data_IF_564006508572
#
_entry.id   IF_564006508572
#
_cell.length_a   1.000
_cell.length_b   1.000
_cell.length_c   1.000
_cell.angle_alpha   90.00
_cell.angle_beta   90.00
_cell.angle_gamma   90.00
#
_symmetry.space_group_name_H-M   'P 1'
#
loop_
_entity.id
_entity.type
_entity.pdbx_description
1 polymer ?
#
# COMPACT_ATOMS: atom_id res chain seq x y z
N UNK A 1 -5.16 -14.21 -0.37
CA UNK A 1 -3.61 -14.22 0.02
C UNK A 1 -3.61 -13.28 1.79
N UNK A 2 -3.63 -13.83 2.13
CA UNK A 2 -3.65 -13.55 3.98
C UNK A 2 -2.12 -13.00 4.58
N UNK A 3 -1.33 -13.14 3.44
CA UNK A 3 0.29 -13.01 3.89
C UNK A 3 0.24 -11.37 4.26
N UNK A 4 0.43 -10.93 5.25
CA UNK A 4 0.82 -9.16 5.59
C UNK A 4 2.17 -8.77 5.68
N UNK A 5 3.09 -9.33 5.39
CA UNK A 5 4.44 -9.15 4.59
C UNK A 5 4.13 -8.38 3.17
N UNK A 6 3.49 -9.22 2.44
CA UNK A 6 3.36 -9.29 1.01
C UNK A 6 2.43 -7.32 0.91
N UNK A 7 1.42 -7.71 1.97
CA UNK A 7 0.41 -6.37 1.43
C UNK A 7 0.77 -5.28 2.28
N UNK A 8 2.23 -5.82 2.65
CA UNK A 8 3.04 -4.33 3.34
C UNK A 8 4.20 -3.72 2.58
N UNK A 9 4.53 -4.58 1.51
CA UNK A 9 5.41 -4.34 0.71
C UNK A 9 4.79 -4.01 -0.56
N UNK A 10 3.42 -4.14 -0.90
CA UNK A 10 2.89 -4.08 -2.20
C UNK A 10 2.00 -2.44 -1.64
N UNK A 11 1.68 -2.08 -0.65
CA UNK A 11 1.24 -1.30 -0.12
C UNK A 11 2.54 -0.12 -0.35
N UNK A 12 3.80 -0.22 0.31
CA UNK A 12 5.09 0.24 -0.03
C UNK A 12 5.07 0.77 -1.12
N UNK A 13 5.38 -0.48 -2.30
CA UNK A 13 5.32 0.10 -3.90
C UNK A 13 3.92 1.42 -4.05
N UNK A 14 2.81 0.91 -3.86
CA UNK A 14 1.69 1.64 -4.04
C UNK A 14 1.99 3.48 -4.00
N UNK A 15 2.45 3.29 -2.82
CA UNK A 15 2.44 4.58 -2.15
C UNK A 15 3.88 5.34 -2.75
N UNK A 16 4.66 4.57 -2.51
CA UNK A 16 6.10 5.31 -3.16
C UNK A 16 5.81 5.61 -4.63
N UNK A 17 5.21 5.19 -5.88
CA UNK A 17 5.01 5.59 -6.89
C UNK A 17 4.12 6.61 -7.01
N UNK A 18 3.53 6.43 -6.09
CA UNK A 18 2.35 8.17 -6.00
C UNK A 18 3.35 9.30 -5.27
N UNK A 19 4.33 9.16 -4.46
CA UNK A 19 5.14 10.13 -3.42
C UNK A 19 6.36 10.80 -4.82
N UNK A 20 7.11 9.10 -4.95
CA UNK A 20 7.91 9.89 -6.54
C UNK A 20 7.62 10.66 -7.52
N UNK A 21 6.46 10.74 -7.75
CA UNK A 21 5.46 11.95 -8.81
C UNK A 21 5.52 13.22 -8.37
N UNK A 22 5.36 13.01 -7.04
CA UNK A 22 4.84 14.45 -6.47
C UNK A 22 6.50 15.68 -6.28
N UNK A 23 6.66 16.53 -6.63
CA UNK A 23 7.44 17.76 -6.48
C UNK A 23 8.50 17.88 -4.96
N UNK A 24 6.61 17.38 -3.53
CA UNK A 24 7.10 17.52 -2.49
C UNK A 24 7.63 15.77 -1.68
N UNK A 25 8.32 15.39 -2.56
CA UNK A 25 8.66 13.67 -2.17
C UNK A 25 9.50 13.80 -0.71
N UNK A 26 10.01 14.67 -0.21
CA UNK A 26 10.23 14.76 0.85
C UNK A 26 9.62 15.18 1.87
N UNK A 27 8.89 16.10 1.98
CA UNK A 27 7.95 15.79 2.92
C UNK A 27 6.67 15.17 3.44
N UNK A 28 6.49 14.32 1.88
CA UNK A 28 5.16 13.06 2.12
C UNK A 28 6.28 11.75 2.56
N UNK A 29 7.38 11.61 2.34
CA UNK A 29 8.14 10.73 3.19
C UNK A 29 8.18 10.86 4.66
N UNK A 30 8.74 11.87 5.34
CA UNK A 30 8.39 12.10 6.43
C UNK A 30 7.13 12.66 7.09
N UNK A 31 5.73 12.53 6.29
CA UNK A 31 4.81 12.46 6.69
C UNK A 31 4.19 10.82 6.76
N UNK A 32 4.67 10.09 6.02
CA UNK A 32 4.28 8.60 6.33
C UNK A 32 5.53 8.44 7.31
N UNK A 33 6.79 8.59 7.73
CA UNK A 33 7.58 8.13 8.95
C UNK A 33 6.86 8.27 9.88
N UNK A 34 5.91 9.32 10.55
CA UNK A 34 5.15 10.07 11.53
C UNK A 34 3.86 9.18 11.77
N UNK A 35 3.51 9.39 10.44
CA UNK A 35 2.17 8.42 10.52
C UNK A 35 2.16 6.77 11.21
N UNK A 36 3.45 6.05 10.67
CA UNK A 36 4.26 5.12 10.55
C UNK A 36 4.69 4.59 12.44
N UNK A 37 5.15 5.88 12.89
CA UNK A 37 5.30 5.80 14.61
C UNK A 37 4.05 5.95 14.68
N UNK A 38 3.00 6.60 14.69
CA UNK A 38 1.92 7.09 15.22
C UNK A 38 0.93 5.35 15.27
N UNK A 39 1.02 5.33 14.30
CA UNK A 39 0.11 3.77 13.89
C UNK A 39 0.32 2.94 15.05
N UNK A 40 2.06 2.78 14.74
CA UNK A 40 3.03 1.53 15.94
C UNK A 40 2.65 1.93 17.42
N UNK A 41 3.03 3.09 17.49
CA UNK A 41 2.20 4.02 19.22
C UNK A 41 0.70 3.39 19.43
N UNK A 42 0.16 3.26 18.43
CA UNK A 42 -1.34 3.13 19.28
C UNK A 42 -1.56 1.79 20.11
N UNK A 43 -2.40 1.76 21.33
CA UNK A 43 -2.80 0.90 21.70
C UNK A 43 -3.11 -0.56 20.58
N UNK A 44 -3.30 -1.82 21.09
CA UNK A 44 -3.23 -2.81 20.34
C UNK A 44 -4.46 -3.18 20.11
N UNK A 45 -5.12 -3.40 19.02
CA UNK A 45 -6.38 -3.59 18.23
C UNK A 45 -6.93 -4.77 18.76
N UNK A 46 -8.30 -4.98 19.15
CA UNK A 46 -8.39 -6.13 19.45
C UNK A 46 -8.22 -7.41 18.17
N UNK A 47 -8.22 -8.57 18.73
CA UNK A 47 -7.75 -9.73 17.63
C UNK A 47 -8.99 -9.95 16.40
N UNK A 48 -10.14 -9.03 16.81
CA UNK A 48 -11.21 -9.32 15.91
C UNK A 48 -11.25 -8.50 14.52
N UNK A 49 -10.19 -7.39 14.73
CA UNK A 49 -9.84 -6.12 13.63
C UNK A 49 -8.68 -6.83 12.09
N UNK A 50 -8.47 -7.85 12.33
CA UNK A 50 -7.15 -7.76 11.70
C UNK A 50 -7.80 -8.31 10.53
N UNK A 51 -8.34 -8.52 10.02
CA UNK A 51 -9.17 -8.80 8.46
C UNK A 51 -9.56 -7.82 8.16
N UNK A 52 -10.25 -6.37 9.20
CA UNK A 52 -10.84 -5.23 8.57
C UNK A 52 -9.46 -4.36 7.87
N UNK A 53 -8.38 -4.62 8.67
CA UNK A 53 -6.93 -3.90 8.59
C UNK A 53 -6.42 -3.87 7.55
N UNK A 54 -6.61 -6.24 6.98
CA UNK A 54 -5.67 -6.50 5.68
C UNK A 54 -7.05 -5.73 4.49
N UNK A 55 -8.62 -5.95 4.51
CA UNK A 55 -8.77 -4.90 3.75
C UNK A 55 -9.15 -3.74 3.18
N UNK A 56 -8.47 -2.94 4.19
CA UNK A 56 -8.04 -1.31 4.25
C UNK A 56 -7.16 -1.40 3.69
N UNK A 57 -6.00 -2.03 4.13
CA UNK A 57 -5.11 -2.38 3.09
C UNK A 57 -4.79 -2.49 1.59
N UNK A 58 -5.52 -3.07 1.14
CA UNK A 58 -5.86 -3.43 -0.24
C UNK A 58 -6.68 -2.53 -0.99
N UNK A 59 -7.67 -2.09 0.10
CA UNK A 59 -8.37 -0.35 -0.57
C UNK A 59 -7.50 0.49 -0.37
N UNK A 60 -6.17 0.64 0.01
CA UNK A 60 -5.25 1.44 -0.04
C UNK A 60 -4.37 1.35 -1.20
N UNK A 61 -4.44 0.11 -1.20
CA UNK A 61 -3.32 -0.27 -2.82
C UNK A 61 -3.86 0.30 -3.86
N UNK A 62 -5.03 0.10 -4.34
CA UNK A 62 -5.90 0.27 -5.02
C UNK A 62 -6.02 1.84 -5.42
N UNK A 63 -6.48 2.05 -4.22
CA UNK A 63 -7.04 4.19 -4.11
C UNK A 63 -5.58 4.88 -4.28
N UNK A 64 -4.13 4.47 -3.98
CA UNK A 64 -2.90 4.79 -4.28
C UNK A 64 -2.56 4.49 -5.12
N UNK A 65 -2.36 3.48 -6.29
CA UNK A 65 -2.05 3.17 -7.51
C UNK A 65 -3.20 3.66 -8.28
N UNK A 66 -4.48 3.50 -8.59
CA UNK A 66 -5.41 3.83 -9.39
C UNK A 66 -5.51 5.76 -9.34
N UNK A 67 -4.93 6.25 -8.26
CA UNK A 67 -4.40 7.83 -8.60
C UNK A 67 -3.62 8.40 -9.49
N UNK A 68 -2.89 7.19 -9.89
CA UNK A 68 -2.34 7.72 -10.95
C UNK A 68 -2.50 7.39 -12.33
N UNK A 69 -3.62 7.61 -12.39
CA UNK A 69 -4.38 7.71 -13.85
C UNK A 69 -4.87 8.80 -13.51
N UNK A 70 -5.44 9.75 -12.71
CA UNK A 70 -5.85 10.68 -12.68
C UNK A 70 -5.20 11.85 -13.16
N UNK A 71 -5.64 12.85 -13.94
CA UNK A 71 -5.05 14.11 -14.64
C UNK A 71 -4.34 14.70 -13.36
N UNK A 72 -2.97 15.25 -13.90
CA UNK A 72 -2.28 15.90 -13.30
C UNK A 72 -2.93 17.30 -12.49
N UNK A 73 -4.23 17.73 -13.11
CA UNK A 73 -5.09 19.12 -12.69
C UNK A 73 -6.03 18.52 -11.69
N UNK A 74 -6.42 17.00 -11.29
CA UNK A 74 -7.50 16.63 -11.00
C UNK A 74 -6.87 15.74 -9.32
N UNK A 75 -5.83 15.69 -10.08
CA UNK A 75 -4.45 15.11 -8.18
C UNK A 75 -4.02 16.29 -7.59
N UNK A 76 -4.90 16.66 -6.46
CA UNK A 76 -4.05 17.78 -5.62
C UNK A 76 -3.33 16.76 -4.42
N UNK A 77 -2.60 17.77 -4.42
CA UNK A 77 -1.55 17.38 -3.26
C UNK A 77 -1.81 17.30 -2.21
N UNK A 78 -2.97 17.75 -1.47
CA UNK A 78 -3.70 17.23 -0.74
C UNK A 78 -4.15 15.83 -0.45
N UNK A 79 -4.37 15.27 -2.08
CA UNK A 79 -4.67 13.76 -2.11
C UNK A 79 -3.67 12.60 -2.07
N UNK A 80 -2.29 13.34 -2.37
CA UNK A 80 -1.09 12.13 -2.05
C UNK A 80 -0.79 12.46 -0.64
N UNK A 81 -0.57 13.39 -0.16
CA UNK A 81 -0.81 13.52 1.45
C UNK A 81 -1.33 12.57 2.02
N UNK A 82 -2.69 13.01 1.68
CA UNK A 82 -3.68 12.16 2.62
C UNK A 82 -3.57 10.86 2.69
N UNK A 83 -3.56 9.93 1.13
CA UNK A 83 -2.92 8.80 0.79
C UNK A 83 -1.18 8.33 1.67
N UNK A 84 -0.60 9.50 1.87
CA UNK A 84 0.87 9.45 2.56
C UNK A 84 0.28 8.98 3.97
N UNK A 85 -0.19 9.74 4.56
CA UNK A 85 -0.41 9.67 5.92
C UNK A 85 -1.14 8.17 6.34
N UNK A 86 -2.39 7.84 5.46
CA UNK A 86 -3.44 7.34 6.15
C UNK A 86 -2.35 5.35 5.55
N UNK A 87 -1.70 5.76 4.40
CA UNK A 87 -0.99 4.32 4.03
C UNK A 87 0.60 4.24 4.86
N UNK A 88 0.99 5.00 5.81
CA UNK A 88 1.60 5.03 6.86
C UNK A 88 1.02 4.79 8.04
N UNK A 89 0.13 4.96 8.53
CA UNK A 89 -0.34 4.82 9.94
C UNK A 89 -1.15 3.53 9.60
N UNK A 90 -1.79 3.10 8.41
CA UNK A 90 -2.32 1.84 8.29
C UNK A 90 -0.83 0.15 8.69
N UNK A 91 0.56 0.70 8.11
CA UNK A 91 1.43 -0.03 8.01
C UNK A 91 1.85 -0.22 9.18
N UNK A 92 2.00 0.86 9.96
CA UNK A 92 2.23 1.28 11.39
C UNK A 92 2.02 0.56 12.34
N UNK A 93 -0.07 0.15 12.38
CA UNK A 93 -0.86 -0.33 12.86
C UNK A 93 -0.80 -1.94 12.50
N UNK A 94 -0.49 -2.34 10.98
CA UNK A 94 -0.21 -3.72 10.73
C UNK A 94 1.24 -4.18 11.16
N UNK A 95 2.02 -3.50 10.84
CA UNK A 95 3.40 -3.93 11.62
C UNK A 95 3.65 -4.06 12.82
N UNK A 96 2.77 -3.74 13.64
CA UNK A 96 2.36 -4.19 14.94
C UNK A 96 1.55 -5.61 15.61
N UNK A 97 0.68 -5.37 14.30
CA UNK A 97 0.06 -6.73 14.82
C UNK A 97 0.66 -8.15 13.67
N UNK A 98 1.39 -8.31 12.87
CA UNK A 98 2.60 -9.39 12.23
C UNK A 98 3.42 -9.10 12.88
N UNK A 99 4.52 -8.20 13.64
CA UNK A 99 5.51 -8.60 14.35
C UNK A 99 6.41 -7.74 13.85
N UNK A 100 7.73 -6.96 14.43
CA UNK A 100 8.90 -6.16 14.02
C UNK A 100 9.06 -6.27 13.10
N UNK A 101 9.71 -6.93 12.64
CA UNK A 101 10.02 -8.16 11.20
C UNK A 101 9.47 -7.38 9.80
N UNK A 102 8.16 -7.06 10.21
CA UNK A 102 7.21 -7.09 8.75
C UNK A 102 7.39 -5.20 8.36
N UNK A 103 7.60 -4.41 9.04
CA UNK A 103 7.35 -3.27 8.90
C UNK A 103 9.15 -2.87 7.16
N UNK A 104 9.85 -3.69 7.87
CA UNK A 104 11.06 -4.03 7.06
C UNK A 104 10.53 -3.83 5.56
N UNK A 105 9.52 -4.85 5.16
CA UNK A 105 9.34 -4.59 3.89
C UNK A 105 8.45 -3.60 3.85
N UNK A 106 7.86 -2.89 4.39
CA UNK A 106 7.12 -1.69 3.92
C UNK A 106 8.27 -0.39 3.35
N UNK A 107 9.02 -0.34 4.35
CA UNK A 107 9.97 0.97 4.25
C UNK A 107 10.92 0.29 3.19
N UNK A 108 11.52 -0.58 2.70
CA UNK A 108 12.17 -0.95 1.85
C UNK A 108 11.83 -1.14 0.19
N UNK A 109 10.07 -1.34 0.40
CA UNK A 109 9.37 -1.68 -1.33
C UNK A 109 9.22 -0.01 -1.32
N UNK A 110 8.75 0.79 -0.41
CA UNK A 110 8.54 2.33 -0.38
C UNK A 110 9.61 2.74 -0.81
N UNK A 111 11.09 2.60 -0.26
CA UNK A 111 11.88 3.68 -0.39
C UNK A 111 12.56 3.19 -1.77
N UNK A 112 12.47 2.18 -2.21
CA UNK A 112 12.56 1.42 -4.19
C UNK A 112 12.23 1.77 -4.68
N UNK A 113 10.99 1.80 -4.44
CA UNK A 113 9.89 2.25 -5.32
C UNK A 113 9.55 4.04 -5.81
N UNK A 114 9.65 4.55 -4.78
CA UNK A 114 10.36 6.18 -4.66
C UNK A 114 11.36 6.05 -5.31
N UNK A 115 12.51 5.92 -5.13
CA UNK A 115 13.36 5.99 -5.88
C UNK A 115 13.28 5.83 -7.52
N UNK A 116 13.01 4.66 -8.17
CA UNK A 116 12.72 4.16 -9.06
C UNK A 116 11.87 5.12 -9.65
N UNK A 117 10.28 5.60 -9.09
CA UNK A 117 9.68 6.81 -9.78
C UNK A 117 10.28 7.72 -10.08
N UNK A 118 11.18 8.39 -9.25
CA UNK A 118 11.98 9.81 -9.36
C UNK A 118 12.77 9.85 -10.41
N UNK A 119 13.62 8.48 -10.72
CA UNK A 119 14.37 7.99 -11.33
C UNK A 119 13.84 8.37 -13.20
N UNK A 120 12.38 7.38 -13.21
CA UNK A 120 11.50 7.31 -14.04
C UNK A 120 11.08 8.79 -14.81
N UNK A 121 10.22 9.66 -13.44
CA UNK A 121 9.22 10.73 -13.61
C UNK A 121 10.59 11.61 -14.63
N UNK A 122 12.04 11.64 -13.90
CA UNK A 122 13.17 12.82 -14.81
C UNK A 122 12.83 12.40 -16.23
N UNK A 123 12.85 10.90 -16.95
CA UNK A 123 13.21 10.45 -18.17
C UNK A 123 12.25 10.87 -18.73
N UNK A 124 10.95 11.23 -18.22
CA UNK A 124 9.74 11.25 -18.70
C UNK A 124 8.73 10.19 -19.24
N UNK A 125 9.47 9.05 -18.71
CA UNK A 125 8.84 7.84 -18.99
C UNK A 125 8.04 7.16 -17.64
N UNK A 126 6.44 8.16 -17.59
CA UNK A 126 5.32 7.65 -17.17
C UNK A 126 4.49 6.39 -17.24
N UNK A 127 4.90 5.62 -19.01
CA UNK A 127 4.32 4.88 -19.14
C UNK A 127 4.28 3.07 -18.04
N UNK A 128 5.98 3.01 -17.99
CA UNK A 128 6.19 1.33 -17.19
C UNK A 128 5.60 1.95 -15.97
N UNK A 129 5.36 2.76 -15.33
CA UNK A 129 4.92 3.07 -13.71
C UNK A 129 3.19 2.93 -13.94
N UNK A 130 2.94 3.24 -14.81
CA UNK A 130 0.97 3.46 -14.88
C UNK A 130 1.04 1.57 -15.77
N UNK A 131 1.90 1.04 -15.90
CA UNK A 131 1.59 -0.50 -16.07
C UNK A 131 1.84 -1.28 -14.78
N UNK A 132 2.97 -0.89 -14.39
CA UNK A 132 2.92 -1.60 -12.76
C UNK A 132 1.55 -1.47 -11.67
N UNK A 133 1.36 0.13 -11.82
CA UNK A 133 0.27 0.28 -11.28
C UNK A 133 -1.23 -0.26 -11.78
N UNK A 134 -1.17 -0.59 -13.09
CA UNK A 134 -2.32 -1.46 -13.50
C UNK A 134 -2.32 -3.39 -12.62
N UNK A 135 -1.30 -3.63 -12.59
CA UNK A 135 -1.07 -5.04 -12.08
C UNK A 135 -1.37 -4.78 -10.68
N UNK A 136 -0.92 -3.99 -9.90
CA UNK A 136 -1.56 -3.46 -8.26
C UNK A 136 -2.82 -2.90 -8.46
N UNK A 137 -3.65 -2.81 -9.02
CA UNK A 137 -5.09 -2.72 -9.12
C UNK A 137 -5.68 -4.14 -9.45
N UNK A 138 -5.00 -4.54 -10.52
CA UNK A 138 -5.86 -6.33 -10.73
C UNK A 138 -5.35 -6.84 -9.36
N UNK A 139 -4.38 -7.08 -8.84
CA UNK A 139 -4.29 -8.15 -7.62
C UNK A 139 -5.05 -7.41 -6.46
N UNK A 140 -5.32 -6.18 -6.05
CA UNK A 140 -5.81 -5.66 -5.31
C UNK A 140 -7.65 -5.76 -5.35
N UNK A 141 -8.08 -5.72 -6.48
CA UNK A 141 -9.09 -6.27 -7.15
C UNK A 141 -9.40 -7.75 -7.05
N UNK A 142 -8.83 -8.57 -7.53
CA UNK A 142 -8.78 -10.16 -7.22
C UNK A 142 -8.24 -10.71 -5.87
N UNK A 143 -8.23 -9.94 -4.56
CA UNK A 143 -8.04 -9.97 -3.14
C UNK A 143 -9.21 -9.58 -2.96
N UNK A 144 -9.97 -8.36 -3.52
CA UNK A 144 -10.89 -8.14 -2.97
C UNK A 144 -12.62 -8.81 -3.22
N UNK A 145 -12.13 -9.71 -4.62
CA UNK A 145 -13.64 -10.29 -4.75
C UNK A 145 -13.02 -12.04 -4.48
N UNK A 146 -12.02 -12.20 -4.08
CA UNK A 146 -11.50 -13.21 -3.48
C UNK A 146 -12.26 -13.81 -1.79
N UNK A 147 -12.55 -12.52 -1.28
CA UNK A 147 -13.10 -12.45 -0.14
C UNK A 147 -15.16 -12.41 -0.47
N UNK A 148 -15.21 -12.55 -1.20
CA UNK A 148 -16.82 -12.23 -1.77
C UNK A 148 -17.13 -13.78 -2.68
N UNK A 149 -15.97 -14.35 -3.52
CA UNK A 149 -16.61 -15.34 -3.76
C UNK A 149 -16.70 -16.57 -3.17
N UNK A 150 -17.42 -17.30 -2.81
CA UNK A 150 -18.26 -18.83 -2.33
C UNK A 150 -17.02 -19.73 -2.19
N UNK A 151 -16.11 -19.80 -1.61
CA UNK A 151 -15.30 -20.78 -1.37
C UNK A 151 -16.23 -22.43 -1.65
N UNK A 152 -15.64 -22.67 -2.74
CA UNK A 152 -16.07 -23.65 -3.92
C UNK A 152 -16.97 -24.69 -2.66
N UNK A 153 -18.35 -25.16 -2.86
CA UNK A 153 -18.69 -25.97 -1.55
C UNK A 153 -18.18 -27.52 -1.82
N UNK A 154 -16.71 -27.75 -0.67
CA UNK A 154 -16.41 -28.60 -1.10
C UNK A 154 -15.05 -28.55 -1.08
N UNK A 155 -14.06 -27.28 -0.97
CA UNK A 155 -13.15 -27.27 -0.93
C UNK A 155 -12.61 -27.66 0.40
N UNK A 156 -12.03 -28.79 0.33
CA UNK A 156 -10.61 -28.70 1.84
C UNK A 156 -9.55 -28.00 1.91
N UNK A 157 -9.41 -27.17 2.90
CA UNK A 157 -7.84 -26.49 2.57
C UNK A 157 -6.82 -27.70 2.49
N UNK A 158 -6.05 -27.66 1.58
CA UNK A 158 -5.03 -28.78 1.47
C UNK A 158 -4.30 -28.24 2.77
N UNK A 159 -3.72 -29.44 3.59
CA UNK A 159 -2.30 -29.16 4.84
C UNK A 159 -1.08 -28.95 4.01
N UNK A 160 -1.01 -27.54 2.77
CA UNK A 160 -0.07 -27.16 2.68
C UNK A 160 -0.34 -25.88 2.28
N UNK A 161 -1.67 -25.27 3.11
CA UNK A 161 -1.81 -23.85 3.21
C UNK A 161 -1.72 -23.31 4.48
#
# INVERSE_FOLDING_TARGET
MRDPHLALALLGVATGFTVGFSRKGGVLLGAIALAVIVGAALPPTDTGRDEQLLLLVWGLIIIAAGSLWLPDRLRPNALTLVTAIVSGGVAGLLGRVAGAGTLGWFAVALTFSTVVSILLARKRWRLPIRVAAGWLVAIGALNATLTILPVTPGFLPDHLE
#
